data_IF_674766881123
#
_entry.id   IF_674766881123
#
_cell.length_a   1.000
_cell.length_b   1.000
_cell.length_c   1.000
_cell.angle_alpha   90.00
_cell.angle_beta   90.00
_cell.angle_gamma   90.00
#
_symmetry.space_group_name_H-M   'P 1'
#
loop_
_entity.id
_entity.type
_entity.pdbx_description
1 polymer ?
#
# COMPACT_ATOMS: atom_id res chain seq x y z
N UNK A 1 32.61 23.75 -20.15
CA UNK A 1 32.14 24.24 -18.86
C UNK A 1 30.95 23.66 -18.51
N UNK A 2 30.83 22.73 -17.92
CA UNK A 2 29.12 22.54 -17.61
C UNK A 2 28.39 24.07 -16.88
N UNK A 3 27.34 23.78 -17.23
CA UNK A 3 26.64 24.96 -16.96
C UNK A 3 25.79 24.29 -15.74
N UNK A 4 25.23 25.58 -14.95
CA UNK A 4 24.45 25.22 -13.64
C UNK A 4 23.27 24.27 -14.06
N UNK A 5 23.11 24.04 -15.17
CA UNK A 5 21.52 24.13 -15.64
C UNK A 5 22.12 22.48 -16.00
N UNK A 6 23.38 22.09 -16.79
CA UNK A 6 23.33 21.01 -16.88
C UNK A 6 24.02 20.03 -15.71
N UNK A 7 23.98 20.79 -14.68
CA UNK A 7 24.90 19.85 -13.64
C UNK A 7 23.21 19.91 -12.50
N UNK A 8 22.42 20.45 -12.68
CA UNK A 8 21.21 20.04 -11.51
C UNK A 8 20.07 19.18 -12.20
N UNK A 9 20.17 19.12 -14.09
CA UNK A 9 19.32 18.10 -15.04
C UNK A 9 20.20 16.58 -14.37
N UNK A 10 21.41 16.82 -14.36
CA UNK A 10 22.18 15.68 -13.82
C UNK A 10 22.01 14.82 -12.08
N UNK A 11 21.28 15.76 -11.78
CA UNK A 11 21.19 15.35 -10.05
C UNK A 11 19.39 14.90 -9.95
N UNK A 12 18.79 15.87 -11.03
CA UNK A 12 17.41 15.14 -10.91
C UNK A 12 17.86 13.65 -11.62
N UNK A 13 17.92 14.04 -12.44
CA UNK A 13 18.18 12.09 -13.18
C UNK A 13 18.59 11.36 -12.74
N UNK A 14 19.83 11.33 -11.92
CA UNK A 14 20.23 10.56 -11.11
C UNK A 14 19.29 10.04 -9.93
N UNK A 15 18.45 11.29 -9.45
CA UNK A 15 17.88 11.10 -8.09
C UNK A 15 16.50 10.63 -8.21
N UNK A 16 16.07 10.48 -9.58
CA UNK A 16 14.77 9.66 -10.26
C UNK A 16 15.01 8.47 -10.50
N UNK A 17 16.28 8.23 -11.38
CA UNK A 17 16.84 6.71 -11.10
C UNK A 17 17.31 6.21 -9.62
N UNK A 18 17.17 6.70 -8.77
CA UNK A 18 17.46 5.81 -7.82
C UNK A 18 16.47 5.55 -7.16
N UNK A 19 15.12 6.39 -6.96
CA UNK A 19 13.44 6.19 -6.95
C UNK A 19 13.24 4.75 -7.22
N UNK A 20 13.66 4.66 -8.76
CA UNK A 20 12.79 3.73 -9.70
C UNK A 20 13.72 2.46 -9.23
N UNK A 21 15.17 2.71 -8.29
CA UNK A 21 16.12 1.61 -8.75
C UNK A 21 15.70 0.93 -7.34
N UNK A 22 15.35 2.01 -5.70
CA UNK A 22 14.09 1.30 -4.67
C UNK A 22 13.30 0.92 -5.07
N UNK A 23 12.11 1.24 -5.75
CA UNK A 23 10.87 0.63 -6.09
C UNK A 23 11.26 -0.86 -6.48
N UNK A 24 12.10 -1.11 -7.96
CA UNK A 24 12.93 -2.27 -8.27
C UNK A 24 13.21 -2.85 -6.51
N UNK A 25 14.19 -2.40 -5.95
CA UNK A 25 14.61 -3.42 -5.25
C UNK A 25 13.65 -4.19 -3.59
N UNK A 26 13.10 -3.27 -3.76
CA UNK A 26 11.69 -3.46 -2.64
C UNK A 26 11.07 -4.26 -3.51
N UNK A 27 10.44 -4.81 -4.79
CA UNK A 27 9.82 -5.34 -5.06
C UNK A 27 10.50 -7.03 -5.24
N UNK A 28 11.89 -6.78 -5.66
CA UNK A 28 12.81 -7.60 -6.13
C UNK A 28 13.21 -8.42 -4.41
N UNK A 29 13.36 -7.41 -3.55
CA UNK A 29 13.48 -8.08 -2.11
C UNK A 29 12.20 -9.10 -1.41
N UNK A 30 11.11 -8.31 -2.02
CA UNK A 30 9.64 -9.19 -1.65
C UNK A 30 9.56 -10.43 -2.48
N UNK A 31 9.65 -10.06 -3.71
CA UNK A 31 9.68 -11.80 -4.51
C UNK A 31 10.45 -13.01 -4.10
N UNK A 32 11.96 -12.40 -3.38
CA UNK A 32 13.31 -13.15 -3.34
C UNK A 32 12.41 -13.81 -1.75
N UNK A 33 11.73 -12.97 -1.00
CA UNK A 33 11.35 -13.23 0.04
C UNK A 33 9.84 -14.23 -0.22
N UNK A 34 9.45 -14.05 -0.84
CA UNK A 34 8.89 -15.30 -1.81
C UNK A 34 9.33 -16.48 -2.21
N UNK A 35 10.33 -16.50 -3.26
CA UNK A 35 11.07 -17.30 -3.26
C UNK A 35 11.41 -18.41 -1.99
N UNK A 36 12.63 -17.76 -1.14
CA UNK A 36 13.05 -18.48 0.00
C UNK A 36 11.94 -19.00 0.59
N UNK A 37 10.68 -19.14 1.09
CA UNK A 37 9.69 -19.70 1.72
C UNK A 37 9.69 -21.10 0.67
N UNK A 38 10.29 -22.17 1.76
CA UNK A 38 10.24 -23.26 1.21
C UNK A 38 8.75 -23.50 1.85
N UNK A 39 8.03 -24.54 1.52
CA UNK A 39 6.40 -24.62 1.88
C UNK A 39 6.51 -25.36 3.03
N UNK A 40 6.25 -24.03 4.50
CA UNK A 40 5.84 -24.40 5.63
C UNK A 40 4.29 -25.14 5.78
N UNK A 41 4.17 -26.24 5.94
CA UNK A 41 2.66 -26.49 5.87
C UNK A 41 1.74 -26.18 6.77
N UNK A 42 1.08 -25.27 6.99
CA UNK A 42 0.73 -24.77 8.29
C UNK A 42 -0.63 -24.64 7.72
N UNK A 43 -1.26 -26.28 8.37
CA UNK A 43 -2.53 -26.78 8.92
C UNK A 43 -3.30 -25.69 7.95
N UNK A 44 -4.01 -26.41 7.12
CA UNK A 44 -5.63 -26.68 6.94
C UNK A 44 -6.33 -26.01 8.03
N UNK A 45 -7.58 -24.96 7.14
CA UNK A 45 -8.65 -24.62 8.20
C UNK A 45 -9.85 -25.38 8.59
N UNK A 46 -9.72 -24.98 9.76
CA UNK A 46 -10.34 -26.35 10.93
C UNK A 46 -12.14 -25.91 9.90
N UNK A 47 -12.63 -27.37 9.60
CA UNK A 47 -13.97 -27.82 9.82
C UNK A 47 -15.13 -27.02 9.85
N UNK A 48 -14.94 -26.27 10.78
CA UNK A 48 -15.80 -25.09 10.68
C UNK A 48 -15.94 -23.84 10.30
N UNK A 49 -15.31 -23.74 9.80
CA UNK A 49 -15.57 -21.85 8.99
C UNK A 49 -16.14 -21.88 8.21
N UNK A 50 -17.37 -21.01 7.77
CA UNK A 50 -17.78 -20.97 5.99
C UNK A 50 -17.17 -20.31 5.75
N UNK A 51 -16.38 -21.09 4.60
CA UNK A 51 -15.54 -20.40 3.71
C UNK A 51 -15.96 -20.21 2.25
N UNK A 52 -16.01 -18.86 1.78
CA UNK A 52 -16.36 -17.94 0.77
C UNK A 52 -16.23 -18.61 -0.50
N UNK A 53 -17.22 -18.73 -1.71
CA UNK A 53 -16.88 -19.15 -2.43
C UNK A 53 -15.76 -18.73 -3.22
N UNK A 54 -14.98 -19.63 -3.64
CA UNK A 54 -13.41 -19.60 -4.21
C UNK A 54 -13.12 -18.57 -5.34
N UNK A 55 -12.65 -17.50 -5.21
CA UNK A 55 -12.24 -16.41 -6.13
C UNK A 55 -11.77 -16.51 -7.07
N UNK A 56 -11.82 -16.06 -8.49
CA UNK A 56 -11.67 -15.79 -9.60
C UNK A 56 -10.27 -15.72 -9.74
N UNK A 57 -9.53 -14.75 -9.08
CA UNK A 57 -8.25 -14.22 -8.72
C UNK A 57 -7.18 -14.49 -7.22
N UNK A 58 -5.72 -14.63 -7.67
CA UNK A 58 -5.44 -14.64 -6.69
C UNK A 58 -5.13 -13.65 -5.79
N UNK A 59 -5.18 -13.13 -4.34
CA UNK A 59 -5.05 -11.96 -3.46
C UNK A 59 -3.41 -11.32 -4.10
N UNK A 60 -2.82 -11.39 -4.57
CA UNK A 60 -1.64 -10.82 -5.32
C UNK A 60 -1.83 -10.37 -6.67
N UNK A 61 -2.86 -11.21 -7.35
CA UNK A 61 -3.54 -10.28 -8.31
C UNK A 61 -4.11 -9.29 -8.78
N UNK A 62 -5.14 -9.53 -7.41
CA UNK A 62 -6.26 -8.51 -6.77
C UNK A 62 -5.36 -7.20 -6.85
N UNK A 63 -4.50 -7.49 -5.99
CA UNK A 63 -4.01 -5.85 -5.20
C UNK A 63 -2.94 -5.46 -6.35
N UNK A 64 -2.72 -6.16 -6.98
CA UNK A 64 -1.70 -5.60 -8.83
C UNK A 64 -3.15 -4.91 -9.38
N UNK A 65 -3.93 -5.69 -9.72
CA UNK A 65 -5.00 -5.26 -10.84
C UNK A 65 -5.80 -4.56 -10.40
N UNK A 66 -6.38 -4.59 -9.17
CA UNK A 66 -7.68 -3.89 -8.58
C UNK A 66 -7.08 -2.39 -7.74
N UNK A 67 -6.50 -2.73 -6.75
CA UNK A 67 -5.94 -1.80 -5.44
C UNK A 67 -5.22 -0.74 -6.04
N UNK A 68 -3.84 -1.39 -6.22
CA UNK A 68 -2.82 -0.68 -6.03
C UNK A 68 -3.03 0.29 -7.32
N UNK A 69 -3.05 0.36 -8.55
CA UNK A 69 -3.25 1.16 -9.58
C UNK A 69 -4.17 2.71 -9.75
N UNK A 70 -5.29 2.05 -8.61
CA UNK A 70 -6.25 3.06 -7.89
C UNK A 70 -5.52 3.90 -7.00
N UNK A 71 -4.60 3.87 -6.47
CA UNK A 71 -3.85 4.76 -5.93
C UNK A 71 -3.89 6.62 -5.95
N UNK A 72 -3.41 6.60 -7.03
CA UNK A 72 -3.62 7.95 -7.38
C UNK A 72 -4.88 8.58 -6.92
N UNK A 73 -5.92 7.94 -7.75
CA UNK A 73 -7.12 8.58 -7.33
C UNK A 73 -7.34 9.25 -5.95
N UNK A 74 -6.53 8.70 -5.10
CA UNK A 74 -7.24 8.60 -3.78
C UNK A 74 -6.34 10.10 -2.71
N UNK A 75 -5.43 10.22 -3.92
CA UNK A 75 -4.05 11.04 -3.38
C UNK A 75 -5.11 12.43 -2.69
N UNK A 76 -5.82 13.04 -3.24
CA UNK A 76 -7.09 14.55 -2.62
C UNK A 76 -7.22 14.06 -1.51
N UNK A 77 -7.74 13.13 -1.46
CA UNK A 77 -8.33 12.58 -0.29
C UNK A 77 -7.49 12.45 1.32
N UNK A 78 -6.37 12.11 0.79
CA UNK A 78 -5.12 11.83 1.38
C UNK A 78 -4.44 13.71 2.08
N UNK A 79 -4.97 14.32 0.90
CA UNK A 79 -4.40 15.91 1.04
C UNK A 79 -5.39 16.75 1.58
N UNK A 80 -6.61 16.42 2.00
CA UNK A 80 -7.53 17.12 2.38
C UNK A 80 -7.67 16.72 4.19
N UNK A 81 -7.78 15.05 3.74
CA UNK A 81 -7.74 14.09 5.38
C UNK A 81 -6.65 13.89 6.11
N UNK A 82 -6.50 12.79 5.73
CA UNK A 82 -5.19 11.72 6.31
C UNK A 82 -5.00 10.75 5.49
N UNK A 83 -4.00 9.97 5.73
CA UNK A 83 -3.91 8.85 4.71
C UNK A 83 -4.47 7.75 5.23
N UNK A 84 -4.88 7.45 6.48
CA UNK A 84 -6.01 6.39 6.75
C UNK A 84 -7.37 6.86 5.77
N UNK A 85 -7.74 7.83 5.83
CA UNK A 85 -9.29 8.21 5.04
C UNK A 85 -8.83 8.00 3.60
N UNK A 86 -7.82 7.94 3.16
CA UNK A 86 -7.49 7.60 1.59
C UNK A 86 -7.11 6.28 1.45
N UNK A 87 -6.48 5.08 2.43
CA UNK A 87 -6.69 3.86 1.84
C UNK A 87 -8.29 3.35 2.78
N UNK A 88 -8.94 3.93 3.63
CA UNK A 88 -10.16 3.71 3.57
C UNK A 88 -10.86 3.80 2.30
N UNK A 89 -11.05 4.43 1.62
CA UNK A 89 -11.56 5.08 0.65
C UNK A 89 -11.00 4.10 -0.98
N UNK A 90 -9.72 3.69 -0.82
CA UNK A 90 -8.99 3.38 -2.08
C UNK A 90 -9.91 2.06 -1.64
N UNK A 91 -9.92 1.02 -0.34
CA UNK A 91 -10.78 -0.35 -0.23
C UNK A 91 -11.81 0.42 -0.62
N UNK A 92 -13.08 0.93 0.21
CA UNK A 92 -14.52 1.09 -0.21
C UNK A 92 -14.42 1.22 -1.53
N UNK A 93 -14.41 1.70 -2.92
CA UNK A 93 -14.24 1.83 -3.78
C UNK A 93 -13.39 0.65 -5.36
N UNK A 94 -12.80 0.12 -4.80
CA UNK A 94 -11.97 -1.31 -5.07
C UNK A 94 -12.58 -2.46 -5.00
N UNK A 95 -13.45 -2.87 -4.11
CA UNK A 95 -14.06 -4.04 -3.30
C UNK A 95 -14.56 -4.90 -4.64
N UNK A 96 -14.39 -5.83 -5.26
CA UNK A 96 -14.90 -7.04 -6.21
C UNK A 96 -16.03 -7.76 -5.97
N UNK A 97 -16.72 -8.16 -6.48
CA UNK A 97 -17.18 -9.73 -6.32
C UNK A 97 -16.63 -10.39 -5.87
N UNK A 98 -16.39 -11.70 -4.45
CA UNK A 98 -15.81 -13.05 -4.34
C UNK A 98 -14.12 -12.38 -4.19
N UNK A 99 -14.54 -11.26 -3.63
CA UNK A 99 -12.65 -10.74 -3.01
C UNK A 99 -12.05 -11.80 -2.23
N UNK A 100 -10.50 -11.98 -2.57
CA UNK A 100 -9.54 -12.93 -2.30
C UNK A 100 -8.71 -12.84 -0.97
N UNK A 101 -9.60 -11.96 -0.40
CA UNK A 101 -9.58 -11.86 1.37
C UNK A 101 -10.46 -12.09 2.19
N UNK A 102 -10.77 -12.60 3.36
CA UNK A 102 -11.90 -12.25 3.97
C UNK A 102 -11.53 -11.98 5.47
N UNK A 103 -12.53 -11.69 6.38
CA UNK A 103 -11.86 -11.52 8.09
C UNK A 103 -13.01 -12.72 8.94
N UNK A 104 -12.67 -13.95 9.25
CA UNK A 104 -13.07 -14.43 10.32
C UNK A 104 -13.47 -13.89 11.49
N UNK A 105 -14.31 -13.04 12.22
CA UNK A 105 -14.55 -12.12 13.11
C UNK A 105 -14.77 -13.08 14.53
N UNK A 106 -13.43 -12.62 15.01
CA UNK A 106 -13.85 -13.48 16.40
C UNK A 106 -14.09 -12.02 17.29
N UNK A 107 -14.94 -12.01 18.60
CA UNK A 107 -15.16 -11.12 19.17
C UNK A 107 -13.83 -9.82 19.68
N UNK A 108 -12.44 -10.58 20.05
CA UNK A 108 -11.57 -10.34 20.12
C UNK A 108 -10.50 -10.20 19.74
N UNK A 109 -10.54 -10.67 18.56
CA UNK A 109 -9.18 -10.95 17.47
C UNK A 109 -9.80 -11.05 16.02
N UNK A 110 -9.71 -10.21 15.07
CA UNK A 110 -9.80 -10.38 13.24
C UNK A 110 -9.14 -10.77 13.16
N UNK A 111 -9.37 -12.57 12.28
CA UNK A 111 -8.45 -13.61 11.60
C UNK A 111 -8.80 -12.97 10.09
N UNK A 112 -7.82 -12.60 9.36
CA UNK A 112 -7.74 -12.47 8.28
C UNK A 112 -7.05 -13.87 7.24
N UNK A 113 -7.94 -14.24 6.16
CA UNK A 113 -7.32 -15.39 5.09
C UNK A 113 -7.49 -14.61 3.92
N UNK A 114 -6.66 -14.96 3.09
CA UNK A 114 -5.94 -14.77 1.37
C UNK A 114 -6.20 -15.65 0.32
N UNK A 115 -7.04 -16.09 -0.38
CA UNK A 115 -6.80 -16.89 -1.69
C UNK A 115 -5.86 -16.60 -2.70
N UNK A 116 -4.98 -17.50 -2.05
CA UNK A 116 -3.87 -17.93 -3.20
C UNK A 116 -3.08 -19.05 -3.59
N UNK A 117 -2.98 -19.43 -4.85
CA UNK A 117 -2.80 -20.62 -5.58
C UNK A 117 -3.62 -21.39 -5.18
N UNK A 118 -4.91 -21.02 -5.70
CA UNK A 118 -5.77 -22.24 -5.14
C UNK A 118 -6.39 -22.72 -4.02
N UNK A 119 -5.34 -21.81 -2.90
CA UNK A 119 -5.89 -22.31 -1.35
C UNK A 119 -6.44 -20.86 -0.87
N UNK A 120 -7.11 -21.11 0.65
CA UNK A 120 -7.48 -20.05 1.33
C UNK A 120 -6.00 -19.91 2.38
N UNK A 121 -5.45 -19.25 2.92
CA UNK A 121 -4.28 -18.93 3.52
C UNK A 121 -5.09 -18.10 4.74
N UNK A 122 -4.32 -18.48 5.99
CA UNK A 122 -4.22 -17.86 7.24
C UNK A 122 -3.06 -17.18 6.91
N UNK A 123 -3.71 -15.74 7.55
CA UNK A 123 -2.50 -14.36 7.75
C UNK A 123 -1.89 -14.24 9.09
N UNK A 124 -1.12 -14.66 9.06
CA UNK A 124 -0.60 -13.91 10.79
C UNK A 124 -0.42 -12.40 11.00
N UNK A 125 -0.55 -11.96 11.94
CA UNK A 125 -0.35 -10.40 12.48
C UNK A 125 1.20 -9.79 11.23
N UNK A 126 1.88 -10.26 11.00
CA UNK A 126 3.15 -9.74 10.45
C UNK A 126 2.65 -9.84 9.46
N UNK A 127 1.76 -11.01 8.70
CA UNK A 127 2.19 -10.67 6.89
C UNK A 127 0.75 -9.58 6.47
N UNK A 128 -0.08 -10.31 7.66
CA UNK A 128 -1.30 -8.33 7.54
C UNK A 128 -0.56 -7.15 7.23
N UNK A 129 0.31 -6.77 8.33
CA UNK A 129 1.07 -5.70 8.85
C UNK A 129 2.12 -5.30 7.04
N UNK A 130 2.75 -6.42 6.77
CA UNK A 130 3.46 -5.81 5.96
C UNK A 130 2.76 -5.77 4.21
N UNK A 131 1.51 -6.58 4.22
CA UNK A 131 0.53 -6.28 2.96
C UNK A 131 -0.36 -4.65 2.97
N UNK A 132 -0.78 -4.24 4.69
CA UNK A 132 -0.93 -2.92 4.78
C UNK A 132 -0.03 -1.98 4.35
N UNK A 133 1.95 -2.16 4.91
CA UNK A 133 2.70 -1.23 4.86
C UNK A 133 3.01 -0.78 3.00
N UNK A 134 3.05 -2.05 2.38
CA UNK A 134 3.36 -2.31 0.77
C UNK A 134 2.02 -1.17 0.72
N UNK A 135 0.58 -1.31 0.55
CA UNK A 135 0.00 -0.35 0.00
C UNK A 135 -0.05 1.14 0.76
N UNK A 136 0.72 1.22 1.92
CA UNK A 136 0.52 2.86 2.37
C UNK A 136 1.70 3.29 1.77
N UNK A 137 3.17 2.41 0.97
CA UNK A 137 4.49 3.13 0.44
C UNK A 137 3.74 3.10 -1.06
N UNK A 138 2.97 2.65 -1.54
CA UNK A 138 2.15 3.16 -2.96
C UNK A 138 1.59 4.19 -2.98
N UNK A 139 1.15 4.99 -1.73
CA UNK A 139 0.98 6.80 -1.09
C UNK A 139 1.93 7.18 -1.59
N UNK A 140 3.24 6.40 -1.24
CA UNK A 140 4.53 7.76 -1.37
C UNK A 140 5.07 7.99 -2.34
N UNK A 141 5.39 6.31 -2.87
CA UNK A 141 5.73 6.01 -4.39
C UNK A 141 4.72 6.94 -5.41
N UNK A 142 3.25 6.69 -5.38
CA UNK A 142 2.45 7.87 -6.15
C UNK A 142 2.50 8.98 -5.92
N UNK A 143 2.77 9.56 -5.15
CA UNK A 143 3.01 10.99 -4.75
C UNK A 143 3.92 11.61 -5.01
N UNK A 144 5.31 11.00 -5.06
CA UNK A 144 6.45 11.28 -5.75
C UNK A 144 6.66 11.63 -7.07
N UNK A 145 5.87 10.12 -7.82
CA UNK A 145 6.10 9.64 -9.22
C UNK A 145 5.01 10.83 -10.38
N UNK A 146 3.82 11.20 -9.32
CA UNK A 146 2.78 11.70 -10.14
C UNK A 146 2.76 13.12 -9.35
N UNK A 147 2.60 13.50 -8.34
CA UNK A 147 2.14 14.86 -7.87
C UNK A 147 3.83 15.40 -7.80
N UNK A 148 4.64 15.16 -7.42
CA UNK A 148 5.97 16.27 -7.56
C UNK A 148 6.33 16.42 -8.33
N UNK A 149 6.30 15.11 -9.47
CA UNK A 149 7.32 15.58 -11.25
C UNK A 149 6.34 16.33 -11.58
N UNK A 150 5.23 16.51 -11.69
CA UNK A 150 4.24 17.40 -12.06
C UNK A 150 4.16 18.88 -11.68
N UNK A 151 4.58 18.87 -10.66
CA UNK A 151 4.74 20.39 -9.63
C UNK A 151 6.17 20.62 -9.27
N UNK A 152 7.34 20.03 -10.40
CA UNK A 152 8.65 20.31 -9.99
C UNK A 152 9.05 21.68 -10.38
N UNK A 153 8.71 22.48 -11.11
CA UNK A 153 8.86 23.76 -11.76
C UNK A 153 7.86 24.79 -10.39
N UNK A 154 7.31 24.80 -9.70
CA UNK A 154 6.56 25.58 -8.90
C UNK A 154 7.32 25.53 -7.74
N UNK A 155 7.62 23.94 -7.41
CA UNK A 155 8.64 23.54 -5.79
C UNK A 155 9.86 24.61 -5.89
N UNK A 156 10.00 24.84 -7.04
CA UNK A 156 11.55 25.66 -7.01
C UNK A 156 11.39 27.24 -7.12
N UNK A 157 9.90 27.58 -7.16
CA UNK A 157 10.21 28.98 -7.45
C UNK A 157 9.08 29.65 -6.55
N UNK A 158 7.95 28.43 -6.14
CA UNK A 158 6.97 29.39 -5.45
C UNK A 158 6.93 28.95 -3.98
N UNK A 159 7.35 29.67 -3.11
CA UNK A 159 7.52 29.07 -1.36
C UNK A 159 6.01 28.58 -1.23
N UNK A 160 5.12 29.10 -1.51
CA UNK A 160 3.58 28.39 -1.13
C UNK A 160 3.35 27.37 -1.51
N UNK A 161 3.82 26.96 -2.70
CA UNK A 161 4.16 25.61 -3.44
C UNK A 161 4.77 24.34 -2.06
N UNK A 162 6.07 24.54 -1.64
CA UNK A 162 6.89 24.30 -0.30
C UNK A 162 6.12 23.79 0.31
N UNK A 163 5.48 24.84 1.13
CA UNK A 163 4.84 24.65 2.38
C UNK A 163 3.57 23.74 1.87
N UNK A 164 2.85 23.89 0.84
CA UNK A 164 2.30 22.87 0.43
C UNK A 164 2.33 21.14 0.58
N UNK A 165 3.28 21.37 -0.10
CA UNK A 165 4.45 20.34 -0.42
C UNK A 165 4.46 19.41 1.14
N UNK A 166 5.09 20.61 1.88
CA UNK A 166 5.37 19.79 3.11
C UNK A 166 4.22 19.03 4.04
N UNK A 167 3.24 19.81 3.97
CA UNK A 167 2.15 19.38 4.77
C UNK A 167 1.25 18.49 3.84
N UNK A 168 1.28 18.23 2.37
CA UNK A 168 0.82 16.95 1.80
C UNK A 168 2.22 15.81 2.34
N UNK A 169 3.53 16.59 2.07
CA UNK A 169 4.01 15.03 2.42
C UNK A 169 4.10 14.60 4.31
N UNK A 170 3.84 15.84 4.98
CA UNK A 170 3.61 15.10 6.85
C UNK A 170 2.03 14.14 6.60
N UNK A 171 1.17 14.80 5.60
CA UNK A 171 -0.13 13.64 5.39
C UNK A 171 0.37 12.30 4.99
N UNK A 172 1.05 11.80 4.39
CA UNK A 172 1.46 10.77 3.45
C UNK A 172 2.50 9.83 4.64
N UNK A 173 3.67 10.34 4.98
CA UNK A 173 4.31 9.94 5.40
C UNK A 173 4.26 9.84 7.01
N UNK A 174 3.73 10.67 7.57
CA UNK A 174 3.76 10.74 9.16
C UNK A 174 4.60 11.56 9.85
N UNK A 175 4.27 12.17 11.11
CA UNK A 175 5.34 12.72 11.77
C UNK A 175 6.21 11.78 12.62
N UNK A 176 5.70 10.32 12.92
CA UNK A 176 6.30 9.51 13.46
C UNK A 176 6.56 7.80 13.43
N UNK A 177 7.43 7.10 13.40
CA UNK A 177 7.12 5.39 13.25
C UNK A 177 5.54 5.37 14.14
N UNK A 178 5.52 5.98 15.24
CA UNK A 178 4.14 5.65 15.66
C UNK A 178 2.82 5.79 15.02
N UNK A 179 2.65 6.90 14.00
CA UNK A 179 1.88 7.30 13.31
C UNK A 179 1.35 6.31 12.74
N UNK A 180 2.42 5.64 11.36
CA UNK A 180 2.29 4.41 10.67
C UNK A 180 1.67 2.85 11.33
N UNK A 181 1.87 2.43 12.57
CA UNK A 181 1.45 1.69 13.68
C UNK A 181 -0.07 1.77 13.77
N UNK A 182 -0.27 3.38 14.54
CA UNK A 182 -1.47 3.63 13.99
C UNK A 182 -2.71 3.32 12.96
N UNK A 183 -2.02 3.81 11.90
CA UNK A 183 -2.43 3.77 10.35
C UNK A 183 -3.11 2.12 10.21
N UNK A 184 -2.06 1.41 10.21
CA UNK A 184 -2.10 -0.02 10.52
C UNK A 184 -3.60 -1.10 11.21
N UNK A 185 -3.83 0.09 12.30
CA UNK A 185 -4.56 -0.29 13.52
C UNK A 185 -5.48 -0.28 12.89
N UNK A 186 -5.80 1.08 12.71
CA UNK A 186 -7.18 1.35 12.34
C UNK A 186 -8.08 0.89 10.90
N UNK A 187 -6.65 0.48 10.20
CA UNK A 187 -7.09 -0.45 8.95
C UNK A 187 -7.57 -1.40 8.58
N UNK A 188 -6.25 -1.89 9.98
CA UNK A 188 -6.59 -3.55 10.50
C UNK A 188 -8.85 -3.52 11.18
N UNK A 189 -8.98 -2.28 11.67
CA UNK A 189 -10.05 -3.21 12.40
C UNK A 189 -11.37 -2.38 11.33
N UNK A 190 -10.99 -1.79 10.72
CA UNK A 190 -11.74 -0.94 9.61
C UNK A 190 -12.33 -2.25 8.64
N UNK A 191 -11.04 -3.12 7.70
CA UNK A 191 -11.21 -4.37 7.01
C UNK A 191 -11.56 -5.20 7.50
N UNK A 192 -11.71 -5.16 8.96
CA UNK A 192 -12.16 -6.66 9.91
C UNK A 192 -13.81 -6.15 10.09
N UNK A 193 -14.09 -5.19 9.85
CA UNK A 193 -15.74 -4.91 10.01
C UNK A 193 -16.57 -4.61 8.44
N UNK A 194 -15.18 -3.93 7.03
CA UNK A 194 -15.55 -4.42 5.69
C UNK A 194 -15.96 -5.69 5.40
N UNK A 195 -14.73 -6.53 5.58
CA UNK A 195 -14.49 -7.97 5.02
C UNK A 195 -15.30 -8.71 6.18
N UNK A 196 -16.27 -8.67 6.94
CA UNK A 196 -16.51 -9.63 7.94
C UNK A 196 -17.77 -10.44 6.98
N UNK A 197 -17.67 -11.48 7.40
CA UNK A 197 -18.78 -12.82 6.98
C UNK A 197 -19.53 -13.01 7.99
#
# INVERSE_FOLDING_TARGET
MKTKKDIHEFYQQNELSQEKLLEYIVDLHYEIELLKRKPTVNKTIPSTISIPNSPNMGFQQYLKTHLLPNVEQYLNVVFENDLYSGVKHLFDNNLIENMPIFCENKKVNSIFYIFENQEWTKLTADQFKKIIIHILNEFIVIFNTSWIQTNQTNLLHDPSFYNKYMLYFEKIVGTSQMHQEKIITRVKKYLGELLKQ
#
